data_IF_530133736891
#
_entry.id   IF_530133736891
#
_cell.length_a   1.000
_cell.length_b   1.000
_cell.length_c   1.000
_cell.angle_alpha   90.00
_cell.angle_beta   90.00
_cell.angle_gamma   90.00
#
_symmetry.space_group_name_H-M   'P 1'
#
loop_
_entity.id
_entity.type
_entity.pdbx_description
1 polymer ?
#
# COMPACT_ATOMS: atom_id res chain seq x y z
N UNK A 1 -13.53 -76.67 23.49
CA UNK A 1 -14.06 -76.39 22.14
C UNK A 1 -13.62 -75.44 21.59
N UNK A 2 -13.14 -74.29 20.54
CA UNK A 2 -12.64 -73.45 19.82
C UNK A 2 -13.48 -72.10 20.01
N UNK A 3 -13.15 -71.11 19.76
CA UNK A 3 -13.23 -69.89 18.52
C UNK A 3 -13.94 -68.81 18.89
N UNK A 4 -13.44 -67.56 18.87
CA UNK A 4 -13.70 -66.49 18.18
C UNK A 4 -15.18 -65.72 18.91
N UNK A 5 -14.56 -64.46 19.93
CA UNK A 5 -13.93 -63.32 19.29
C UNK A 5 -15.02 -61.63 18.81
N UNK A 6 -14.86 -60.57 19.33
CA UNK A 6 -15.05 -59.11 18.72
C UNK A 6 -16.40 -59.34 19.89
N UNK A 7 -16.37 -57.29 20.56
CA UNK A 7 -15.49 -56.67 20.41
C UNK A 7 -15.55 -55.22 21.04
N UNK A 8 -14.77 -54.81 21.56
CA UNK A 8 -15.12 -53.57 22.58
C UNK A 8 -15.45 -51.84 21.80
N UNK A 9 -16.15 -51.84 22.92
CA UNK A 9 -16.34 -49.99 22.10
C UNK A 9 -16.43 -49.50 23.56
N UNK A 10 -15.25 -49.01 23.96
CA UNK A 10 -15.20 -47.79 24.59
C UNK A 10 -14.31 -46.25 24.11
N UNK A 11 -15.49 -45.89 23.75
CA UNK A 11 -15.02 -44.38 23.47
C UNK A 11 -14.35 -43.27 24.19
N UNK A 12 -12.90 -43.65 24.54
CA UNK A 12 -12.81 -42.55 25.08
C UNK A 12 -12.74 -41.10 23.85
N UNK A 13 -13.41 -40.31 24.51
CA UNK A 13 -12.90 -38.44 24.44
C UNK A 13 -11.64 -38.21 24.56
N UNK A 14 -10.95 -38.29 23.45
CA UNK A 14 -9.54 -38.15 23.39
C UNK A 14 -9.39 -36.61 22.98
N UNK A 15 -9.11 -36.26 24.44
CA UNK A 15 -8.51 -34.80 24.30
C UNK A 15 -6.79 -34.87 23.83
N UNK A 16 -6.74 -34.67 22.63
CA UNK A 16 -5.97 -34.23 21.37
C UNK A 16 -5.94 -32.46 21.49
N UNK A 17 -4.44 -31.85 22.34
CA UNK A 17 -3.70 -31.79 21.53
C UNK A 17 -4.15 -31.12 20.13
N UNK A 18 -4.19 -29.29 20.09
CA UNK A 18 -3.88 -28.15 19.66
C UNK A 18 -4.12 -27.30 20.09
N UNK A 19 -3.40 -26.93 20.96
CA UNK A 19 -3.27 -25.24 21.50
C UNK A 19 -2.62 -24.95 20.47
N UNK A 20 -3.10 -24.60 19.06
CA UNK A 20 -2.04 -23.43 18.63
C UNK A 20 -2.21 -22.53 18.80
N UNK A 21 -1.26 -22.15 19.46
CA UNK A 21 -0.61 -20.34 19.67
C UNK A 21 -1.06 -20.37 18.42
N UNK A 22 -2.20 -19.74 18.26
CA UNK A 22 -2.28 -18.42 16.76
C UNK A 22 -1.48 -17.93 17.38
N UNK A 23 -0.19 -17.45 16.39
CA UNK A 23 0.55 -16.28 16.78
C UNK A 23 -0.24 -15.09 16.88
N UNK A 24 -0.39 -13.92 17.97
CA UNK A 24 -1.25 -13.08 18.03
C UNK A 24 -0.69 -12.12 17.00
N UNK A 25 -1.62 -11.43 15.91
CA UNK A 25 -2.03 -10.84 14.78
C UNK A 25 -0.97 -9.63 15.21
N UNK A 26 0.17 -9.71 14.83
CA UNK A 26 1.01 -7.96 14.46
C UNK A 26 0.27 -7.82 12.78
N UNK A 27 -1.37 -7.41 13.27
CA UNK A 27 -1.90 -7.08 12.12
C UNK A 27 -1.95 -5.36 12.51
N UNK A 28 -1.59 -4.69 11.50
CA UNK A 28 -1.62 -3.62 11.55
C UNK A 28 -1.06 -2.02 12.13
N UNK A 29 -1.21 -2.42 13.52
CA UNK A 29 0.09 -1.71 14.26
C UNK A 29 1.01 -2.01 14.84
N UNK A 30 2.31 -1.32 14.56
CA UNK A 30 3.57 -1.33 15.04
C UNK A 30 4.68 -0.44 14.80
N UNK A 31 5.76 -0.43 15.03
CA UNK A 31 6.91 0.11 14.71
C UNK A 31 7.22 0.14 13.04
N UNK A 32 6.67 -0.64 12.07
CA UNK A 32 6.63 -0.66 10.82
C UNK A 32 6.51 0.44 9.65
N UNK A 33 5.76 1.71 10.61
CA UNK A 33 5.91 2.39 8.89
C UNK A 33 7.20 3.58 9.01
N UNK A 34 8.14 3.46 9.94
CA UNK A 34 9.60 3.96 10.04
C UNK A 34 9.92 2.77 9.13
N UNK A 35 9.95 1.45 9.06
CA UNK A 35 10.69 0.33 7.96
C UNK A 35 9.82 0.57 6.68
N UNK A 36 8.90 0.76 6.57
CA UNK A 36 8.09 0.87 5.27
C UNK A 36 8.47 2.44 4.63
N UNK A 37 8.49 3.81 5.10
CA UNK A 37 9.44 4.75 4.82
C UNK A 37 10.74 4.87 4.33
N UNK A 38 11.37 4.11 4.80
CA UNK A 38 13.09 3.94 5.20
C UNK A 38 13.34 2.82 4.16
N UNK A 39 12.61 2.22 3.45
CA UNK A 39 13.01 0.90 2.67
C UNK A 39 13.90 1.88 1.15
N UNK A 40 15.18 0.69 1.70
CA UNK A 40 16.28 1.02 0.86
C UNK A 40 15.78 0.34 -0.58
N UNK A 41 16.13 1.15 -1.10
CA UNK A 41 15.60 0.65 -3.53
C UNK A 41 16.31 0.34 -4.08
N UNK A 42 17.70 0.75 -3.39
CA UNK A 42 18.95 0.66 -4.54
C UNK A 42 19.80 -0.78 -5.23
N UNK A 43 18.69 -1.68 -4.53
CA UNK A 43 18.96 -3.41 -4.86
C UNK A 43 17.49 -4.05 -5.67
N UNK A 44 16.67 -2.93 -5.76
CA UNK A 44 14.96 -3.70 -6.35
C UNK A 44 15.61 -3.35 -7.85
N UNK A 45 14.19 -4.25 -8.41
CA UNK A 45 14.29 -4.55 -10.05
C UNK A 45 13.11 -3.50 -10.23
N UNK A 46 13.76 -1.87 -10.90
CA UNK A 46 12.95 -0.98 -11.18
C UNK A 46 12.22 -1.83 -12.62
N UNK A 47 10.89 -1.37 -12.75
CA UNK A 47 9.96 -1.07 -14.10
C UNK A 47 9.42 -0.43 -14.24
N UNK A 48 9.42 0.16 -15.25
CA UNK A 48 8.54 1.11 -15.96
C UNK A 48 6.79 1.05 -16.13
N UNK A 49 6.00 1.83 -15.80
CA UNK A 49 4.52 1.11 -15.90
C UNK A 49 3.90 2.32 -16.84
N UNK A 50 3.08 1.49 -17.64
CA UNK A 50 2.39 2.38 -19.03
C UNK A 50 0.77 2.02 -18.50
N UNK A 51 0.27 2.51 -16.85
CA UNK A 51 -1.07 2.58 -16.58
C UNK A 51 -1.86 3.43 -17.54
N UNK A 52 -3.06 2.73 -18.05
CA UNK A 52 -4.04 3.38 -18.88
C UNK A 52 -4.64 4.73 -18.14
N UNK A 53 -4.83 4.63 -16.75
CA UNK A 53 -5.36 6.03 -16.21
C UNK A 53 -4.38 6.54 -15.80
N UNK A 54 -3.31 6.50 -15.49
CA UNK A 54 -1.84 7.46 -15.31
C UNK A 54 -1.78 8.22 -17.15
N UNK A 55 -1.78 7.81 -18.09
CA UNK A 55 -1.97 8.13 -19.23
C UNK A 55 -2.91 9.06 -19.43
N UNK A 56 -4.20 8.62 -19.17
CA UNK A 56 -5.56 9.64 -19.23
C UNK A 56 -5.48 10.89 -18.33
N UNK A 57 -4.42 10.39 -17.46
CA UNK A 57 -4.50 11.64 -15.76
C UNK A 57 -3.43 13.08 -16.19
N UNK A 58 -2.98 12.91 -17.66
CA UNK A 58 -1.96 14.19 -18.26
C UNK A 58 -0.78 13.22 -18.11
N UNK A 59 -0.65 11.78 -18.14
CA UNK A 59 0.61 11.27 -18.17
C UNK A 59 1.85 11.25 -16.95
N UNK A 60 1.52 10.01 -16.08
CA UNK A 60 2.26 10.29 -14.62
C UNK A 60 3.51 9.35 -15.42
N UNK A 61 4.80 9.78 -15.13
CA UNK A 61 5.46 8.90 -14.59
C UNK A 61 5.56 7.48 -13.39
N UNK A 62 5.64 6.65 -13.90
CA UNK A 62 4.85 5.41 -13.44
C UNK A 62 5.96 4.57 -12.84
N UNK A 63 6.41 3.79 -12.08
CA UNK A 63 7.23 2.67 -11.77
C UNK A 63 7.36 2.01 -10.39
N UNK A 64 6.88 0.50 -10.56
CA UNK A 64 7.33 -0.71 -9.74
C UNK A 64 8.33 -0.95 -9.42
N UNK A 65 9.00 -1.52 -7.96
CA UNK A 65 9.93 -1.53 -7.78
C UNK A 65 9.72 -2.68 -6.92
N UNK A 66 10.72 -4.38 -7.25
CA UNK A 66 10.45 -5.21 -6.43
C UNK A 66 11.87 -5.84 -5.94
N UNK A 67 11.42 -6.67 -4.84
CA UNK A 67 12.61 -7.39 -4.03
C UNK A 67 12.64 -8.84 -4.71
N UNK A 68 12.95 -9.06 -5.42
CA UNK A 68 12.55 -10.65 -6.03
C UNK A 68 11.62 -10.95 -6.38
N UNK A 69 9.94 -11.76 -6.39
CA UNK A 69 8.99 -11.40 -7.11
C UNK A 69 8.15 -10.56 -6.23
N UNK A 70 8.06 -9.51 -5.51
CA UNK A 70 7.71 -8.87 -3.85
C UNK A 70 7.80 -7.88 -5.00
N UNK A 71 6.18 -7.26 -4.77
CA UNK A 71 6.03 -5.83 -4.87
C UNK A 71 6.40 -5.12 -3.89
N UNK A 72 7.19 -3.89 -3.67
CA UNK A 72 7.75 -3.19 -2.53
C UNK A 72 6.91 -1.90 -2.69
N UNK A 73 7.50 -1.26 -3.71
CA UNK A 73 7.49 0.07 -3.91
C UNK A 73 6.72 0.38 -5.70
N UNK A 74 5.89 1.29 -5.45
CA UNK A 74 5.29 2.36 -6.77
C UNK A 74 5.39 3.67 -6.61
N UNK A 75 5.65 4.43 -7.17
CA UNK A 75 6.03 5.63 -7.52
C UNK A 75 5.17 6.06 -8.77
N UNK A 76 4.80 7.27 -8.75
CA UNK A 76 3.78 7.75 -9.81
C UNK A 76 4.02 9.29 -9.55
N UNK A 77 4.65 10.04 -10.77
CA UNK A 77 4.50 11.65 -11.00
C UNK A 77 3.97 12.06 -11.96
N UNK A 78 3.05 12.99 -11.50
CA UNK A 78 2.20 14.07 -12.33
C UNK A 78 2.83 15.47 -12.23
N UNK A 79 2.65 15.81 -12.92
CA UNK A 79 3.11 17.21 -13.58
C UNK A 79 1.96 17.91 -14.66
N UNK A 80 2.00 19.47 -14.58
CA UNK A 80 1.24 19.95 -15.69
C UNK A 80 1.48 21.87 -15.20
N UNK A 81 1.39 22.46 -16.07
CA UNK A 81 0.87 24.06 -15.92
C UNK A 81 1.23 24.21 -14.53
N UNK A 82 -0.16 23.45 -14.00
CA UNK A 82 -0.94 24.04 -12.64
C UNK A 82 0.33 23.36 -11.55
N UNK A 83 1.16 22.62 -11.63
CA UNK A 83 2.17 21.99 -10.42
C UNK A 83 2.43 20.71 -10.63
N UNK A 84 2.67 20.29 -9.65
CA UNK A 84 3.68 18.38 -9.75
C UNK A 84 2.98 17.66 -8.43
N UNK A 85 2.45 16.39 -8.89
CA UNK A 85 1.98 15.60 -8.08
C UNK A 85 2.99 14.35 -8.11
N UNK A 86 3.14 14.13 -6.94
CA UNK A 86 4.42 13.09 -6.51
C UNK A 86 3.31 12.03 -5.89
N UNK A 87 3.43 10.61 -6.01
CA UNK A 87 2.92 9.48 -5.29
C UNK A 87 3.88 8.06 -4.91
N UNK A 88 3.42 7.99 -3.43
CA UNK A 88 4.56 6.67 -3.60
C UNK A 88 3.70 5.63 -2.74
N UNK A 89 3.37 4.93 -2.89
CA UNK A 89 2.86 3.82 -2.47
C UNK A 89 3.92 2.50 -1.81
N UNK A 90 4.25 2.35 -0.29
CA UNK A 90 4.79 1.79 0.31
C UNK A 90 4.32 0.10 0.54
N UNK A 91 4.38 -0.95 0.18
CA UNK A 91 3.67 -2.19 0.51
C UNK A 91 4.42 -3.37 1.03
N UNK A 92 4.10 -3.40 2.13
CA UNK A 92 3.94 -4.83 2.65
C UNK A 92 3.06 -5.94 2.64
N UNK A 93 1.89 -5.65 1.96
CA UNK A 93 1.55 -6.44 1.19
C UNK A 93 -0.38 -6.16 0.85
N UNK A 94 -0.88 -6.60 0.20
CA UNK A 94 -2.10 -6.10 -0.65
C UNK A 94 -3.25 -5.73 0.26
N UNK A 95 -3.20 -5.88 1.68
CA UNK A 95 -3.99 -5.17 2.60
C UNK A 95 -3.23 -4.24 3.41
N UNK A 96 -2.21 -4.33 3.66
CA UNK A 96 -1.45 -3.12 4.53
C UNK A 96 -0.50 -2.38 3.71
N UNK A 97 -0.65 -1.64 3.54
CA UNK A 97 0.35 -0.72 2.35
C UNK A 97 0.34 1.19 2.99
N UNK A 98 0.90 1.71 2.91
CA UNK A 98 1.19 3.26 3.40
C UNK A 98 1.76 4.31 1.87
N UNK A 99 0.44 5.09 1.66
CA UNK A 99 0.53 6.00 0.38
C UNK A 99 1.07 7.08 1.24
N UNK A 100 2.00 7.76 0.62
CA UNK A 100 2.74 9.32 0.57
C UNK A 100 2.54 9.78 -0.60
N UNK A 101 1.81 11.08 -0.61
CA UNK A 101 1.40 12.00 -1.34
C UNK A 101 2.05 13.61 -0.98
N UNK A 102 2.65 14.17 -2.26
CA UNK A 102 3.00 15.42 -2.32
C UNK A 102 2.78 16.20 -3.06
N UNK A 103 2.13 17.17 -3.19
CA UNK A 103 1.83 18.17 -4.36
C UNK A 103 2.81 19.28 -3.57
N UNK A 104 3.41 19.76 -4.94
CA UNK A 104 3.74 21.17 -5.43
C UNK A 104 3.04 22.25 -6.82
N UNK A 105 2.18 23.08 -6.09
CA UNK A 105 1.02 23.64 -6.34
C UNK A 105 2.07 24.94 -6.73
N UNK A 106 1.79 25.32 -8.61
CA UNK A 106 2.44 26.27 -8.85
C UNK A 106 1.07 27.85 -9.09
N UNK A 107 1.48 28.24 -8.17
CA UNK A 107 0.62 29.72 -7.68
C UNK A 107 0.15 30.84 -9.11
N UNK A 108 1.39 30.59 -10.03
CA UNK A 108 1.13 31.61 -11.15
C UNK A 108 -0.18 30.87 -11.84
N UNK A 109 -0.35 29.73 -11.89
CA UNK A 109 -1.84 29.43 -12.18
C UNK A 109 -3.44 30.12 -12.27
N UNK A 110 -3.36 31.11 -10.63
CA UNK A 110 -4.76 31.60 -10.33
C UNK A 110 -4.36 33.23 -11.24
N UNK A 111 -3.20 33.84 -11.18
CA UNK A 111 -3.22 35.35 -11.89
C UNK A 111 -2.83 36.04 -10.23
N UNK A 112 -2.37 35.38 -9.62
CA UNK A 112 -1.56 36.41 -8.62
C UNK A 112 -0.14 36.60 -8.61
N UNK A 113 0.14 37.97 -8.36
CA UNK A 113 1.19 38.51 -8.73
C UNK A 113 2.72 37.81 -8.10
N UNK A 114 2.76 37.52 -7.14
CA UNK A 114 3.52 36.52 -6.00
C UNK A 114 3.22 34.57 -6.32
N UNK A 115 4.28 34.19 -6.93
CA UNK A 115 4.80 32.72 -6.86
C UNK A 115 4.68 32.55 -5.40
N UNK A 116 3.39 31.97 -4.81
CA UNK A 116 3.56 31.17 -3.58
C UNK A 116 4.03 29.99 -3.45
N UNK A 117 4.46 29.43 -3.10
CA UNK A 117 4.53 27.73 -2.97
C UNK A 117 2.99 27.46 -2.20
N UNK A 118 2.27 26.47 -1.94
CA UNK A 118 1.26 26.76 -1.33
C UNK A 118 1.24 25.73 -0.29
N UNK A 119 2.21 24.39 -0.39
CA UNK A 119 2.77 23.68 0.71
C UNK A 119 3.79 22.73 0.27
N UNK A 120 4.98 22.71 0.29
CA UNK A 120 5.58 21.40 0.41
C UNK A 120 5.39 20.23 1.50
N UNK A 121 4.36 20.07 1.95
CA UNK A 121 4.07 19.11 2.60
C UNK A 121 3.82 17.80 2.72
N UNK A 122 4.03 16.66 2.84
CA UNK A 122 4.13 15.17 2.75
C UNK A 122 3.06 14.45 3.15
N UNK A 123 1.71 14.27 2.88
CA UNK A 123 0.61 13.72 3.29
C UNK A 123 1.10 11.55 3.73
N UNK A 124 0.42 11.37 4.89
CA UNK A 124 0.85 9.72 4.57
C UNK A 124 -0.22 8.92 5.21
N UNK A 125 -0.89 8.03 4.32
CA UNK A 125 -2.17 7.23 4.50
C UNK A 125 -1.91 5.81 4.62
N UNK A 126 -1.95 5.42 6.01
CA UNK A 126 -1.63 3.80 6.20
C UNK A 126 -3.24 3.52 6.27
N UNK A 127 -3.17 2.00 5.26
CA UNK A 127 -4.01 1.06 5.43
C UNK A 127 -3.83 -0.03 5.02
N UNK A 128 -4.46 -0.72 6.57
CA UNK A 128 -4.24 -2.09 6.94
C UNK A 128 -6.05 -2.47 6.95
N UNK A 129 -6.09 -4.14 6.32
CA UNK A 129 -7.11 -4.68 6.66
C UNK A 129 -8.67 -4.43 5.81
N UNK A 130 -7.99 -3.57 4.47
CA UNK A 130 -8.91 -2.22 4.01
C UNK A 130 -9.58 -1.03 5.11
N UNK A 131 -9.26 -0.89 6.34
CA UNK A 131 -9.34 0.04 7.15
C UNK A 131 -8.37 1.08 6.94
N UNK A 132 -9.03 2.59 6.77
CA UNK A 132 -7.41 3.53 7.31
C UNK A 132 -7.42 4.05 8.70
N UNK A 133 -5.78 3.52 9.14
CA UNK A 133 -6.00 3.27 10.31
C UNK A 133 -5.53 4.48 10.56
N UNK A 134 -4.56 5.58 10.29
CA UNK A 134 -4.29 6.94 10.24
C UNK A 134 -4.58 8.09 9.25
N UNK A 135 -5.30 8.76 9.36
CA UNK A 135 -5.48 9.91 7.83
C UNK A 135 -4.24 10.97 8.56
N UNK A 136 -3.50 11.02 7.35
CA UNK A 136 -1.87 12.17 6.96
C UNK A 136 -1.82 12.58 8.70
N UNK A 137 -0.25 12.11 9.47
CA UNK A 137 0.73 12.49 9.48
C UNK A 137 1.17 13.26 8.59
N UNK A 138 1.62 15.10 8.83
CA UNK A 138 2.61 15.92 7.65
C UNK A 138 2.13 16.61 6.85
N UNK A 139 0.88 17.01 7.33
CA UNK A 139 0.13 17.80 5.49
C UNK A 139 -1.31 17.74 5.75
N UNK A 140 -2.31 18.31 4.54
CA UNK A 140 -3.44 18.54 4.31
C UNK A 140 -4.37 17.28 4.15
N UNK A 141 -5.15 16.91 5.54
CA UNK A 141 -6.06 15.81 5.44
C UNK A 141 -7.22 16.03 4.96
N UNK A 142 -7.60 15.42 3.31
CA UNK A 142 -8.72 15.43 2.95
C UNK A 142 -9.26 13.70 2.39
N UNK A 143 -10.12 13.20 2.65
CA UNK A 143 -10.52 12.43 2.18
C UNK A 143 -11.09 12.17 0.46
N UNK A 144 -10.97 13.04 0.19
CA UNK A 144 -11.06 13.42 -1.90
C UNK A 144 -9.88 13.11 -2.04
N UNK A 145 -8.31 14.00 -1.25
CA UNK A 145 -7.36 12.96 -1.48
C UNK A 145 -6.68 11.69 -1.62
N UNK A 146 -7.32 11.12 -0.22
CA UNK A 146 -6.90 9.57 0.09
C UNK A 146 -8.23 8.80 -1.27
N UNK A 147 -9.03 8.96 -1.41
CA UNK A 147 -9.79 7.91 -2.44
C UNK A 147 -9.10 8.28 -4.07
N UNK A 148 -8.69 9.25 -4.21
CA UNK A 148 -8.13 9.71 -5.26
C UNK A 148 -6.74 9.29 -5.56
N UNK A 149 -5.91 8.67 -4.84
CA UNK A 149 -4.87 8.33 -4.29
C UNK A 149 -5.23 6.59 -4.57
N UNK A 150 -6.18 6.28 -3.69
CA UNK A 150 -6.34 4.96 -3.47
C UNK A 150 -7.12 4.15 -5.33
N UNK A 151 -7.86 4.77 -5.63
CA UNK A 151 -8.30 4.51 -7.45
C UNK A 151 -7.02 4.75 -8.08
N UNK A 152 -5.90 5.50 -8.31
CA UNK A 152 -4.74 5.52 -9.09
C UNK A 152 -3.97 4.37 -8.54
N UNK A 153 -3.47 4.00 -7.09
CA UNK A 153 -3.32 2.83 -6.73
C UNK A 153 -3.79 1.45 -7.25
N UNK A 154 -4.90 1.31 -7.17
CA UNK A 154 -5.96 -0.07 -7.77
C UNK A 154 -5.63 -0.25 -9.21
N UNK A 155 -5.22 0.91 -9.83
CA UNK A 155 -5.67 0.79 -11.51
C UNK A 155 -3.93 0.64 -11.69
N UNK A 156 -3.04 1.02 -11.03
CA UNK A 156 -1.34 0.88 -10.65
C UNK A 156 -1.36 -0.79 -10.83
N UNK A 157 -2.01 -1.67 -9.63
CA UNK A 157 -2.06 -2.94 -9.02
C UNK A 157 -2.27 -3.51 -10.33
N UNK A 158 -3.22 -3.28 -10.72
CA UNK A 158 -4.48 -4.04 -11.56
C UNK A 158 -3.07 -4.14 -13.28
N UNK A 159 -2.35 -3.27 -13.31
CA UNK A 159 -1.40 -3.40 -14.17
C UNK A 159 -0.52 -4.32 -13.74
N UNK A 160 0.15 -3.68 -13.05
CA UNK A 160 1.19 -5.16 -12.30
C UNK A 160 0.85 -6.82 -12.36
N UNK A 161 -0.83 -6.77 -12.21
CA UNK A 161 -1.01 -8.52 -11.61
C UNK A 161 -0.96 -8.86 -13.59
N UNK A 162 -0.91 -7.97 -14.31
CA UNK A 162 -1.34 -8.20 -15.83
C UNK A 162 -0.13 -8.38 -17.04
N UNK A 163 0.84 -8.55 -15.82
CA UNK A 163 1.80 -8.50 -16.71
C UNK A 163 2.60 -10.12 -16.51
#
# INVERSE_FOLDING_TARGET
MYNQAKIIGAVMIALFLSQNANAQDQKCTGPGLSALMNVDVSGFRKEKLEAAFAKAMGGADAYAYFDGDKLKKITASFSSNAGKADMTFYIQDRRNYLMEYHILQNSNFYSEADSVLLTDEKSFYHVCDDSLLAPAFGGIINEEIYDNMKLVFQMILTEVDNK
#
